data_IF_562136548567
#
_entry.id   IF_562136548567
#
_cell.length_a   1.000
_cell.length_b   1.000
_cell.length_c   1.000
_cell.angle_alpha   90.00
_cell.angle_beta   90.00
_cell.angle_gamma   90.00
#
_symmetry.space_group_name_H-M   'P 1'
#
loop_
_entity.id
_entity.type
_entity.pdbx_description
1 polymer ?
#
# COMPACT_ATOMS: atom_id res chain seq x y z
N UNK A 1 -55.78 6.08 -39.81
CA UNK A 1 -54.47 6.83 -40.67
C UNK A 1 -54.45 8.23 -39.24
N UNK A 2 -53.20 8.02 -38.08
CA UNK A 2 -51.91 7.26 -38.24
C UNK A 2 -51.47 7.63 -36.56
N UNK A 3 -50.71 6.54 -36.36
CA UNK A 3 -50.16 6.87 -35.00
C UNK A 3 -48.88 7.70 -34.88
N UNK A 4 -48.64 8.63 -33.76
CA UNK A 4 -46.94 9.65 -33.77
C UNK A 4 -46.50 8.36 -32.76
N UNK A 5 -45.09 8.04 -33.43
CA UNK A 5 -44.12 7.23 -33.16
C UNK A 5 -43.25 7.72 -31.69
N UNK A 6 -43.26 6.84 -30.85
CA UNK A 6 -42.61 6.70 -29.67
C UNK A 6 -40.70 7.10 -30.00
N UNK A 7 -40.33 7.72 -29.53
CA UNK A 7 -38.28 8.30 -29.13
C UNK A 7 -38.38 6.80 -28.00
N UNK A 8 -37.79 5.52 -28.70
CA UNK A 8 -36.94 5.02 -27.63
C UNK A 8 -35.34 5.76 -27.12
N UNK A 9 -35.97 6.06 -25.92
CA UNK A 9 -34.19 6.70 -24.99
C UNK A 9 -33.75 5.30 -24.61
N UNK A 10 -32.71 5.03 -25.74
CA UNK A 10 -31.34 4.20 -25.10
C UNK A 10 -30.15 4.86 -24.52
N UNK A 11 -30.52 4.53 -23.35
CA UNK A 11 -29.64 4.78 -21.98
C UNK A 11 -28.42 3.93 -22.28
N UNK A 12 -27.38 4.72 -22.76
CA UNK A 12 -26.52 4.60 -22.97
C UNK A 12 -25.82 4.35 -21.05
N UNK A 13 -25.08 3.60 -20.45
CA UNK A 13 -24.69 3.44 -19.54
C UNK A 13 -23.67 3.55 -19.67
N UNK A 14 -23.40 4.84 -19.46
CA UNK A 14 -21.80 5.75 -19.32
C UNK A 14 -21.00 4.78 -18.29
N UNK A 15 -20.65 3.70 -18.32
CA UNK A 15 -19.45 3.61 -17.17
C UNK A 15 -18.01 4.54 -17.29
N UNK A 16 -18.07 5.24 -16.64
CA UNK A 16 -16.77 6.10 -16.70
C UNK A 16 -15.87 5.25 -16.05
N UNK A 17 -15.24 4.51 -16.45
CA UNK A 17 -14.66 3.94 -15.99
C UNK A 17 -13.13 4.31 -16.00
N UNK A 18 -12.07 4.95 -15.19
CA UNK A 18 -10.97 5.69 -15.22
C UNK A 18 -10.27 4.70 -16.43
N UNK A 19 -9.82 5.34 -17.30
CA UNK A 19 -8.76 4.51 -18.21
C UNK A 19 -7.46 4.69 -17.78
N UNK A 20 -6.89 3.35 -17.00
CA UNK A 20 -5.26 3.13 -16.22
C UNK A 20 -4.75 2.88 -17.54
N UNK A 21 -3.56 3.90 -18.44
CA UNK A 21 -2.72 3.23 -19.36
C UNK A 21 -1.34 3.21 -18.60
N UNK A 22 -1.62 1.73 -17.94
CA UNK A 22 0.32 1.78 -17.60
C UNK A 22 0.68 1.80 -19.51
N UNK A 23 2.34 2.16 -18.87
CA UNK A 23 2.98 1.74 -20.22
C UNK A 23 3.41 -0.06 -20.00
N UNK A 24 3.23 -0.63 -21.14
CA UNK A 24 3.62 -2.09 -21.24
C UNK A 24 5.22 -2.17 -21.53
N UNK A 25 5.88 -2.50 -20.24
CA UNK A 25 7.52 -2.76 -20.17
C UNK A 25 7.12 -4.10 -20.52
N UNK A 26 8.33 -4.73 -21.76
CA UNK A 26 8.75 -5.75 -22.02
C UNK A 26 9.72 -6.28 -21.33
N UNK A 27 9.60 -8.21 -21.49
CA UNK A 27 10.82 -8.47 -20.44
C UNK A 27 11.45 -7.93 -19.73
N UNK A 28 12.07 -9.59 -19.06
CA UNK A 28 12.25 -10.83 -18.70
C UNK A 28 12.15 -11.40 -17.11
N UNK A 29 11.23 -12.59 -17.12
CA UNK A 29 11.22 -13.32 -16.34
C UNK A 29 12.50 -13.89 -15.56
N UNK A 30 13.21 -13.53 -14.97
CA UNK A 30 14.96 -14.26 -14.57
C UNK A 30 14.42 -14.93 -13.11
N UNK A 31 13.59 -16.14 -12.53
CA UNK A 31 14.05 -17.07 -11.62
C UNK A 31 15.15 -17.48 -12.14
N UNK A 32 15.90 -17.69 -11.04
CA UNK A 32 17.33 -18.09 -10.68
C UNK A 32 17.12 -18.58 -9.88
N UNK A 33 16.83 -20.15 -9.73
CA UNK A 33 17.11 -21.45 -8.79
C UNK A 33 18.59 -21.45 -8.27
N UNK A 34 18.33 -21.97 -6.94
CA UNK A 34 19.29 -22.30 -5.98
C UNK A 34 19.33 -23.41 -6.35
N UNK A 35 20.38 -24.18 -6.80
CA UNK A 35 21.20 -25.70 -6.73
C UNK A 35 21.87 -25.76 -7.55
N UNK A 36 23.69 -25.54 -7.07
CA UNK A 36 24.06 -26.28 -7.41
C UNK A 36 25.48 -25.69 -6.83
N UNK A 37 25.50 -26.77 -5.24
CA UNK A 37 26.76 -26.70 -4.37
C UNK A 37 26.61 -28.21 -4.43
N UNK A 38 27.40 -28.85 -4.86
CA UNK A 38 28.04 -29.84 -4.42
C UNK A 38 29.21 -30.76 -5.15
N UNK A 39 30.28 -30.90 -4.50
CA UNK A 39 31.24 -31.59 -5.04
C UNK A 39 32.62 -31.13 -5.96
N UNK A 40 33.62 -31.12 -4.99
CA UNK A 40 35.11 -31.60 -5.28
C UNK A 40 36.00 -31.51 -4.10
N UNK A 41 36.51 -33.24 -3.69
CA UNK A 41 37.98 -33.51 -3.50
C UNK A 41 38.12 -32.84 -2.38
N UNK A 42 38.36 -33.98 -1.04
CA UNK A 42 38.81 -35.37 -0.99
C UNK A 42 40.53 -35.22 -0.29
N UNK A 43 40.48 -36.32 0.90
CA UNK A 43 41.53 -36.51 1.49
C UNK A 43 41.53 -36.02 2.78
N UNK A 44 42.27 -36.66 4.18
CA UNK A 44 42.44 -38.06 4.13
C UNK A 44 43.92 -38.00 5.08
N UNK A 45 44.29 -37.97 6.60
CA UNK A 45 45.57 -37.90 6.80
C UNK A 45 45.72 -37.41 8.34
N UNK A 46 45.95 -38.17 8.98
CA UNK A 46 46.16 -38.53 10.38
C UNK A 46 46.51 -37.55 11.78
N UNK A 47 45.51 -37.36 12.80
CA UNK A 47 45.75 -36.42 14.18
C UNK A 47 47.29 -36.47 15.01
N UNK A 48 48.08 -36.02 14.87
CA UNK A 48 49.20 -35.73 15.77
C UNK A 48 48.70 -35.21 17.15
N UNK A 49 48.72 -35.67 18.33
CA UNK A 49 48.16 -34.85 19.08
C UNK A 49 49.84 -34.31 19.71
N UNK A 50 50.11 -33.10 20.02
CA UNK A 50 51.37 -32.48 20.53
C UNK A 50 50.91 -31.80 21.48
N UNK A 51 52.11 -31.82 22.78
CA UNK A 51 52.08 -31.33 23.96
C UNK A 51 51.63 -29.62 24.00
N UNK A 52 50.58 -29.43 24.45
CA UNK A 52 50.31 -27.71 25.15
C UNK A 52 51.74 -26.80 25.69
N UNK A 53 52.81 -26.53 25.08
CA UNK A 53 54.19 -25.76 25.73
C UNK A 53 53.51 -24.32 26.06
N UNK A 54 53.04 -23.75 27.35
CA UNK A 54 52.74 -22.40 27.44
C UNK A 54 53.49 -21.03 27.49
N UNK A 55 54.27 -20.91 26.78
CA UNK A 55 55.23 -19.81 26.04
C UNK A 55 54.41 -18.68 26.48
N UNK A 56 54.72 -17.85 27.95
CA UNK A 56 54.40 -16.79 28.46
C UNK A 56 54.77 -15.47 26.92
N UNK A 57 54.35 -15.02 26.53
CA UNK A 57 53.89 -13.87 25.46
C UNK A 57 54.00 -12.37 26.26
N UNK A 58 54.77 -11.44 25.84
CA UNK A 58 54.80 -10.16 26.59
C UNK A 58 53.72 -9.31 25.78
N UNK A 59 52.54 -9.13 27.01
CA UNK A 59 51.68 -7.97 26.58
C UNK A 59 51.96 -6.94 25.62
N UNK A 60 51.89 -7.29 24.30
CA UNK A 60 51.69 -6.10 23.25
C UNK A 60 51.47 -6.85 21.99
N UNK A 61 50.36 -5.99 21.72
CA UNK A 61 49.15 -6.66 20.35
C UNK A 61 48.10 -7.03 20.74
N UNK A 62 46.94 -5.90 21.37
CA UNK A 62 46.01 -6.65 21.12
C UNK A 62 45.42 -4.66 20.78
N UNK A 63 45.68 -4.77 19.55
CA UNK A 63 44.79 -3.60 18.80
C UNK A 63 44.02 -4.68 17.40
N UNK A 64 43.12 -5.55 17.95
CA UNK A 64 42.34 -5.74 16.65
C UNK A 64 41.41 -4.67 16.39
N UNK A 65 41.92 -4.36 15.11
CA UNK A 65 41.33 -3.62 14.57
C UNK A 65 39.84 -3.26 14.59
N UNK A 66 38.81 -2.93 15.48
CA UNK A 66 37.26 -2.86 15.22
C UNK A 66 37.47 -1.76 14.43
N UNK A 67 37.16 -2.00 12.99
CA UNK A 67 36.98 -1.24 12.24
C UNK A 67 35.23 -0.72 12.58
N UNK A 68 35.17 0.58 13.01
CA UNK A 68 34.13 1.09 13.64
C UNK A 68 33.54 1.22 12.07
N UNK A 69 32.59 0.17 11.21
CA UNK A 69 31.98 0.55 10.02
C UNK A 69 30.61 1.59 10.78
N UNK A 70 31.20 3.32 10.89
CA UNK A 70 30.01 4.08 10.63
C UNK A 70 29.14 3.70 9.36
N UNK A 71 28.22 2.94 9.59
CA UNK A 71 26.81 2.85 8.93
C UNK A 71 26.12 4.40 8.97
N UNK A 72 26.79 5.03 8.05
CA UNK A 72 25.91 6.79 8.22
C UNK A 72 24.29 6.04 8.17
N UNK A 73 23.67 5.97 8.33
CA UNK A 73 22.38 5.73 8.74
C UNK A 73 22.02 7.11 7.99
N UNK A 74 21.44 6.72 6.40
CA UNK A 74 21.29 7.79 5.44
C UNK A 74 19.89 8.16 5.75
N UNK A 75 20.07 9.17 6.45
CA UNK A 75 18.76 9.99 7.07
C UNK A 75 17.59 9.96 5.33
N UNK A 76 16.10 9.20 6.13
CA UNK A 76 15.45 9.22 4.84
C UNK A 76 15.49 10.54 3.65
N UNK A 77 15.21 10.52 2.73
CA UNK A 77 14.79 11.89 2.11
C UNK A 77 14.17 12.39 2.23
N UNK A 78 13.93 14.04 2.74
CA UNK A 78 12.75 14.72 3.36
C UNK A 78 11.43 14.61 2.52
N UNK A 79 11.36 14.48 1.17
CA UNK A 79 10.56 13.98 0.42
C UNK A 79 9.51 12.66 0.44
N UNK A 80 10.70 11.92 0.67
CA UNK A 80 10.08 10.44 1.09
C UNK A 80 9.04 10.49 2.65
N UNK A 81 10.19 11.17 3.35
CA UNK A 81 9.44 11.56 4.74
C UNK A 81 8.51 11.97 4.80
N UNK A 82 8.35 13.24 3.97
CA UNK A 82 6.80 13.97 4.53
C UNK A 82 5.83 13.14 3.75
N UNK A 83 6.04 12.06 2.80
CA UNK A 83 4.79 10.85 2.14
C UNK A 83 4.97 9.71 3.30
N UNK A 84 5.81 9.58 4.06
CA UNK A 84 5.50 8.54 4.53
C UNK A 84 5.05 8.55 5.96
N UNK A 85 4.56 10.01 6.24
CA UNK A 85 3.74 10.79 7.22
C UNK A 85 2.39 10.67 7.33
N UNK A 86 2.03 10.61 5.43
CA UNK A 86 0.70 10.87 5.43
C UNK A 86 0.42 9.26 4.98
N UNK A 87 0.89 8.91 4.46
CA UNK A 87 0.89 7.45 4.67
C UNK A 87 0.25 6.54 6.18
N UNK A 88 1.14 7.23 6.91
CA UNK A 88 1.31 6.64 8.53
C UNK A 88 -0.01 7.48 8.61
N UNK A 89 -0.32 8.41 8.71
CA UNK A 89 -2.17 9.14 8.43
C UNK A 89 -3.00 8.35 8.13
N UNK A 90 -3.09 7.94 7.21
CA UNK A 90 -4.14 6.90 6.37
C UNK A 90 -3.91 5.48 6.68
N UNK A 91 -2.98 5.21 7.22
CA UNK A 91 -2.96 3.96 8.18
C UNK A 91 -3.25 3.53 9.63
N UNK A 92 -3.39 5.00 10.27
CA UNK A 92 -3.99 4.65 11.03
C UNK A 92 -5.36 5.39 11.59
N UNK A 93 -5.85 5.92 10.36
CA UNK A 93 -7.22 6.49 10.32
C UNK A 93 -8.42 5.56 9.69
N UNK A 94 -7.46 4.89 8.62
CA UNK A 94 -8.64 4.49 7.80
C UNK A 94 -8.57 2.86 7.91
N UNK A 95 -7.16 2.04 8.75
CA UNK A 95 -7.05 0.60 9.20
C UNK A 95 -7.95 0.50 10.62
N UNK A 96 -7.74 1.44 11.49
CA UNK A 96 -8.82 1.57 12.67
C UNK A 96 -9.93 1.62 12.38
N UNK A 97 -10.80 2.65 11.62
CA UNK A 97 -11.86 2.55 11.39
C UNK A 97 -12.25 1.29 10.23
N UNK A 98 -11.76 0.96 9.26
CA UNK A 98 -12.15 -0.95 9.32
C UNK A 98 -12.29 -1.94 10.11
N UNK A 99 -11.33 -1.62 11.23
CA UNK A 99 -11.02 -2.91 12.19
C UNK A 99 -12.18 -2.90 12.87
N UNK A 100 -12.59 -1.52 13.61
CA UNK A 100 -14.18 -0.99 14.24
C UNK A 100 -14.87 -1.47 13.63
N UNK A 101 -15.56 -1.14 12.58
CA UNK A 101 -16.93 -2.03 12.15
C UNK A 101 -16.88 -3.16 12.23
N UNK A 102 -18.19 -3.96 12.84
CA UNK A 102 -17.71 -5.05 12.85
C UNK A 102 -18.64 -6.04 11.51
N UNK A 103 -17.84 -7.49 11.50
CA UNK A 103 -18.46 -7.96 9.98
C UNK A 103 -19.88 -7.88 9.51
N UNK A 104 -20.65 -7.94 10.24
CA UNK A 104 -22.04 -8.04 9.97
C UNK A 104 -22.88 -6.77 9.52
N UNK A 105 -21.63 -5.69 9.39
CA UNK A 105 -21.61 -4.13 8.97
C UNK A 105 -21.01 -4.04 7.97
N UNK A 106 -20.21 -5.40 7.44
CA UNK A 106 -19.47 -4.74 6.10
C UNK A 106 -20.16 -4.41 4.34
N UNK A 107 -21.10 -4.74 4.55
CA UNK A 107 -22.62 -4.84 3.40
C UNK A 107 -23.16 -3.86 3.45
N UNK A 108 -23.23 -2.87 5.13
CA UNK A 108 -23.99 -1.64 5.09
C UNK A 108 -24.00 -0.76 4.04
N UNK A 109 -24.73 -0.12 3.47
CA UNK A 109 -24.74 0.68 2.84
C UNK A 109 -26.18 1.94 3.30
N UNK A 110 -25.92 3.34 3.53
CA UNK A 110 -26.92 3.84 3.90
C UNK A 110 -28.24 3.62 2.97
N UNK A 111 -29.46 3.45 2.98
CA UNK A 111 -30.72 3.64 2.46
C UNK A 111 -31.82 4.18 2.66
N UNK A 112 -31.18 5.66 3.55
CA UNK A 112 -32.35 6.43 3.78
C UNK A 112 -31.82 7.51 3.03
N UNK A 113 -33.00 8.45 1.96
CA UNK A 113 -32.40 9.20 1.77
C UNK A 113 -32.40 8.40 -0.22
N UNK A 114 -31.58 9.64 -1.34
CA UNK A 114 -31.26 9.09 -2.49
C UNK A 114 -29.43 8.22 -2.48
N UNK A 115 -29.63 7.71 -1.81
CA UNK A 115 -28.08 6.25 -1.69
C UNK A 115 -27.91 5.49 -2.56
N UNK A 116 -29.10 5.44 -3.59
CA UNK A 116 -29.19 3.61 -4.19
C UNK A 116 -27.99 3.81 -4.85
N UNK A 117 -27.45 2.90 -5.01
CA UNK A 117 -25.83 2.77 -6.00
C UNK A 117 -24.95 3.16 -5.35
N UNK A 118 -24.55 3.68 -4.10
CA UNK A 118 -23.71 3.75 -3.43
C UNK A 118 -22.86 2.32 -2.85
N UNK A 119 -21.37 2.55 -2.94
CA UNK A 119 -20.60 1.25 -2.02
C UNK A 119 -21.23 1.05 -0.60
N UNK A 120 -20.88 0.28 -0.83
CA UNK A 120 -21.36 -0.49 0.75
C UNK A 120 -19.84 0.25 1.64
N UNK A 121 -19.69 -0.19 3.35
CA UNK A 121 -18.49 0.03 4.02
C UNK A 121 -17.58 -0.84 3.64
N UNK A 122 -17.63 -1.93 3.02
CA UNK A 122 -16.42 -3.14 3.18
C UNK A 122 -16.47 -2.54 1.14
N UNK A 123 -17.08 -1.78 0.52
CA UNK A 123 -16.92 -1.68 -0.87
C UNK A 123 -16.05 -0.25 -0.75
N UNK A 124 -16.06 0.28 -0.37
CA UNK A 124 -15.51 1.55 0.13
C UNK A 124 -13.88 1.27 1.10
N UNK A 125 -13.90 0.13 1.64
CA UNK A 125 -12.41 -0.25 1.93
C UNK A 125 -11.66 -0.81 0.71
N UNK A 126 -12.64 -1.62 0.11
CA UNK A 126 -11.77 -2.31 -1.04
C UNK A 126 -11.52 -1.23 -1.65
N UNK A 127 -12.47 -0.34 -2.53
CA UNK A 127 -11.51 0.70 -3.31
C UNK A 127 -11.03 1.55 -3.29
N UNK A 128 -10.74 1.86 -1.60
CA UNK A 128 -9.37 2.61 -1.33
C UNK A 128 -8.43 1.80 -1.34
N UNK A 129 -7.99 0.87 -0.72
CA UNK A 129 -6.95 -0.10 -1.13
C UNK A 129 -6.46 -0.42 -2.56
N UNK A 130 -7.36 -0.78 -3.15
CA UNK A 130 -7.55 -0.81 -4.77
C UNK A 130 -6.40 0.52 -5.65
N UNK A 131 -7.27 1.41 -4.87
CA UNK A 131 -6.36 3.04 -5.53
C UNK A 131 -5.23 3.33 -5.13
N UNK A 132 -5.31 2.88 -3.65
CA UNK A 132 -3.56 3.09 -2.94
C UNK A 132 -2.61 2.37 -3.87
N UNK A 133 -2.94 0.80 -4.11
CA UNK A 133 -2.27 0.13 -5.34
C UNK A 133 -2.12 0.65 -6.44
N UNK A 134 -3.07 1.06 -7.08
CA UNK A 134 -3.15 1.78 -8.56
C UNK A 134 -2.69 3.01 -8.78
N UNK A 135 -2.24 3.85 -7.42
CA UNK A 135 -1.52 5.05 -7.44
C UNK A 135 0.30 4.73 -6.97
N UNK A 136 0.20 4.26 -6.58
CA UNK A 136 1.45 3.30 -5.73
C UNK A 136 2.44 3.17 -6.65
N UNK A 137 1.59 2.07 -7.82
CA UNK A 137 2.08 1.49 -9.11
C UNK A 137 2.58 2.35 -10.41
N UNK A 138 1.54 3.72 -10.49
CA UNK A 138 2.44 4.71 -11.06
C UNK A 138 3.26 5.95 -10.68
N UNK A 139 3.45 5.99 -9.05
CA UNK A 139 4.48 6.35 -8.84
C UNK A 139 5.80 5.74 -8.66
N UNK A 140 5.99 4.13 -9.10
CA UNK A 140 6.77 3.48 -9.10
C UNK A 140 6.80 2.91 -10.51
N UNK A 141 6.47 3.74 -11.69
CA UNK A 141 6.32 3.33 -12.58
C UNK A 141 6.03 2.19 -13.38
N UNK A 142 5.73 0.90 -12.64
CA UNK A 142 5.13 -0.20 -12.53
C UNK A 142 3.59 -0.51 -12.51
N UNK A 143 3.78 -2.00 -12.90
CA UNK A 143 2.40 -2.09 -12.95
C UNK A 143 1.61 -2.47 -11.94
N UNK A 144 0.51 -2.38 -11.84
CA UNK A 144 -0.25 -2.67 -10.19
C UNK A 144 -0.54 -4.11 -10.09
N UNK A 145 0.18 -4.36 -9.01
CA UNK A 145 -0.28 -6.10 -8.62
C UNK A 145 -2.30 -6.29 -9.23
N UNK A 146 -2.91 -5.29 -8.74
CA UNK A 146 -4.43 -5.57 -8.28
C UNK A 146 -4.85 -4.66 -9.84
N UNK A 147 -5.34 -4.65 -10.95
CA UNK A 147 -6.07 -3.58 -11.39
C UNK A 147 -8.05 -3.20 -10.84
N UNK A 148 -8.65 -2.78 -11.19
CA UNK A 148 -9.62 -2.28 -10.46
C UNK A 148 -10.45 -2.68 -10.63
N UNK A 149 -11.16 -4.22 -11.07
CA UNK A 149 -11.90 -5.36 -10.86
C UNK A 149 -12.83 -4.69 -11.65
N UNK A 150 -14.23 -5.67 -11.37
CA UNK A 150 -15.47 -5.15 -11.99
C UNK A 150 -16.07 -4.22 -11.90
N UNK A 151 -16.22 -3.65 -10.47
CA UNK A 151 -16.65 -2.54 -10.01
C UNK A 151 -15.85 -1.10 -9.11
N UNK A 152 -14.28 -1.60 -10.04
CA UNK A 152 -13.88 -0.61 -9.21
C UNK A 152 -13.34 -0.75 -7.97
N UNK A 153 -13.45 -1.68 -7.21
CA UNK A 153 -13.46 -2.09 -5.91
C UNK A 153 -12.37 -3.57 -5.33
N UNK A 154 -11.29 -3.71 -6.45
CA UNK A 154 -10.38 -4.99 -6.65
C UNK A 154 -11.00 -5.87 -7.28
N UNK A 155 -10.03 -7.29 -6.38
CA UNK A 155 -10.80 -8.70 -6.97
C UNK A 155 -12.36 -8.79 -6.21
N UNK A 156 -13.06 -10.15 -6.82
CA UNK A 156 -13.98 -10.37 -6.57
C UNK A 156 -14.42 -10.62 -5.79
N UNK A 157 -12.81 -11.34 -5.12
CA UNK A 157 -13.06 -13.06 -4.64
C UNK A 157 -12.68 -12.70 -2.74
N UNK A 158 -12.12 -10.98 -2.24
CA UNK A 158 -12.33 -10.78 -1.32
C UNK A 158 -13.75 -10.91 -0.69
N UNK A 159 -14.34 -12.33 0.00
CA UNK A 159 -15.28 -12.59 1.03
C UNK A 159 -15.49 -12.23 2.54
N UNK A 160 -14.07 -11.60 3.08
CA UNK A 160 -14.73 -11.68 4.74
C UNK A 160 -13.85 -10.25 5.03
N UNK A 161 -14.22 -10.00 6.06
CA UNK A 161 -13.72 -8.41 6.46
C UNK A 161 -12.03 -9.20 6.86
N UNK A 162 -11.24 -9.67 7.10
CA UNK A 162 -9.93 -10.03 7.27
C UNK A 162 -9.38 -10.17 5.94
N UNK A 163 -10.24 -10.88 4.31
CA UNK A 163 -9.47 -10.58 3.36
C UNK A 163 -9.67 -9.33 2.84
N UNK A 164 -10.45 -8.64 3.24
CA UNK A 164 -9.89 -6.75 2.97
C UNK A 164 -9.43 -6.47 3.55
N UNK A 165 -9.46 -6.35 5.02
CA UNK A 165 -8.33 -5.50 5.89
C UNK A 165 -7.07 -5.92 5.68
N UNK A 166 -6.55 -7.52 5.16
CA UNK A 166 -5.48 -8.02 4.53
C UNK A 166 -4.78 -6.65 3.50
N UNK A 167 -5.87 -7.26 2.73
CA UNK A 167 -5.65 -6.48 1.46
C UNK A 167 -5.38 -4.80 1.38
N UNK A 168 -6.29 -4.13 2.74
CA UNK A 168 -6.39 -2.73 2.88
C UNK A 168 -4.66 -2.81 3.55
N UNK A 169 -4.04 -3.49 4.67
CA UNK A 169 -2.78 -3.14 4.78
C UNK A 169 -1.44 -3.28 3.97
N UNK A 170 -1.50 -4.67 3.44
CA UNK A 170 -0.70 -5.08 2.09
C UNK A 170 -1.17 -3.74 0.82
N UNK A 171 -1.93 -3.01 0.78
CA UNK A 171 -1.97 -1.33 -0.33
C UNK A 171 -1.05 -0.37 0.39
N UNK A 172 -0.93 -0.30 1.95
CA UNK A 172 -0.24 0.46 2.55
C UNK A 172 1.22 0.55 2.68
N UNK A 173 1.33 -0.99 2.80
CA UNK A 173 2.88 -1.54 2.89
C UNK A 173 3.37 -1.31 1.34
N UNK A 174 2.38 -1.61 0.37
CA UNK A 174 3.17 -0.91 -1.32
C UNK A 174 3.22 0.64 -1.32
N UNK A 175 2.39 1.12 -0.44
CA UNK A 175 2.45 2.81 -0.80
C UNK A 175 3.58 3.04 -0.12
N UNK A 176 3.75 2.44 1.41
CA UNK A 176 5.06 2.78 1.85
C UNK A 176 6.51 2.93 1.14
N UNK A 177 6.32 1.26 0.20
CA UNK A 177 7.17 1.30 -1.16
C UNK A 177 7.49 2.44 -1.86
N UNK A 178 6.18 2.87 -2.75
CA UNK A 178 5.91 3.62 -3.24
C UNK A 178 7.01 5.50 -3.07
N UNK A 179 6.21 5.65 -1.54
CA UNK A 179 6.89 7.22 -0.95
C UNK A 179 8.27 7.04 -0.93
N UNK A 180 8.89 5.53 -0.11
CA UNK A 180 10.15 5.85 -0.28
C UNK A 180 11.25 5.73 -1.41
N UNK A 181 10.73 5.85 -2.18
CA UNK A 181 11.44 6.01 -3.17
C UNK A 181 11.52 7.68 -3.98
N UNK A 182 10.92 8.60 -3.43
CA UNK A 182 10.65 9.96 -3.65
C UNK A 182 12.39 10.23 -2.91
N UNK A 183 12.44 11.29 -4.20
CA UNK A 183 13.31 12.36 -3.37
C UNK A 183 13.23 13.67 -4.10
N UNK A 184 14.48 14.54 -3.10
CA UNK A 184 14.07 15.92 -4.09
C UNK A 184 14.72 15.87 -5.45
N UNK A 185 15.88 15.29 -5.50
CA UNK A 185 16.06 15.52 -7.51
C UNK A 185 15.06 14.62 -8.30
N UNK A 186 13.55 13.57 -7.88
CA UNK A 186 13.07 12.96 -8.92
C UNK A 186 11.45 13.35 -8.61
N UNK A 187 11.06 14.01 -7.34
CA UNK A 187 9.73 14.05 -6.73
C UNK A 187 9.06 14.76 -8.16
N UNK A 188 9.96 15.76 -9.07
CA UNK A 188 9.31 16.56 -9.62
C UNK A 188 9.10 16.24 -11.08
N UNK A 189 9.74 15.20 -11.18
CA UNK A 189 9.44 14.29 -12.76
C UNK A 189 8.25 14.07 -12.81
N UNK A 190 7.96 14.15 -14.44
CA UNK A 190 6.49 13.51 -15.25
C UNK A 190 6.81 11.47 -14.88
N UNK A 191 5.31 11.64 -14.20
CA UNK A 191 4.97 10.03 -14.70
C UNK A 191 3.48 10.42 -14.96
N UNK A 192 3.16 9.22 -15.59
CA UNK A 192 1.98 8.83 -15.85
C UNK A 192 0.75 8.90 -15.06
N UNK A 193 -0.54 9.50 -15.46
CA UNK A 193 -1.22 9.40 -14.80
C UNK A 193 -2.66 9.51 -15.18
N UNK A 194 -3.83 9.00 -14.70
CA UNK A 194 -5.28 9.41 -14.88
C UNK A 194 -5.69 10.92 -15.54
N UNK A 195 -4.45 11.72 -15.55
CA UNK A 195 -5.01 13.16 -16.02
C UNK A 195 -4.11 13.26 -17.28
N UNK A 196 -3.57 12.48 -17.58
CA UNK A 196 -1.88 12.95 -17.98
C UNK A 196 -1.01 12.91 -17.53
N UNK A 197 0.09 13.48 -17.78
CA UNK A 197 1.49 13.69 -16.99
C UNK A 197 1.22 14.87 -15.80
N UNK A 198 1.82 14.09 -14.78
CA UNK A 198 2.19 14.84 -13.72
C UNK A 198 3.15 14.84 -13.32
N UNK A 199 3.53 15.74 -12.09
CA UNK A 199 4.94 15.61 -10.89
C UNK A 199 4.64 14.43 -10.25
N UNK A 200 5.58 13.34 -10.01
CA UNK A 200 5.30 12.07 -9.01
C UNK A 200 5.30 11.98 -7.48
N UNK A 201 5.74 13.60 -6.97
CA UNK A 201 5.12 13.85 -5.77
C UNK A 201 3.66 14.18 -5.97
N UNK A 202 3.18 14.59 -6.68
CA UNK A 202 1.20 15.02 -6.95
C UNK A 202 0.46 13.82 -6.91
N UNK A 203 1.32 13.14 -7.75
CA UNK A 203 0.86 11.53 -7.95
C UNK A 203 1.02 10.46 -6.48
N UNK A 204 2.07 10.53 -5.96
CA UNK A 204 2.01 10.18 -4.60
C UNK A 204 1.06 10.66 -3.75
N UNK A 205 0.58 12.14 -3.29
CA UNK A 205 -0.17 12.65 -3.13
C UNK A 205 -1.47 12.25 -2.63
N UNK A 206 -2.12 11.70 -4.05
CA UNK A 206 -3.17 11.16 -4.56
C UNK A 206 -3.39 9.60 -3.25
N UNK A 207 -2.23 9.44 -3.38
CA UNK A 207 -2.88 8.25 -2.00
C UNK A 207 -3.26 8.97 -0.64
N UNK A 208 -2.78 9.96 -0.15
CA UNK A 208 -3.74 9.96 1.20
C UNK A 208 -5.17 11.18 0.65
N UNK A 209 -5.25 12.04 -0.75
CA UNK A 209 -6.16 12.51 -0.76
C UNK A 209 -7.42 11.77 -1.01
N UNK A 210 -6.82 10.80 -2.12
CA UNK A 210 -8.50 10.08 -2.25
C UNK A 210 -8.79 9.13 -1.22
N UNK A 211 -7.80 8.74 -0.09
CA UNK A 211 -8.13 7.93 0.87
C UNK A 211 -9.22 8.89 2.13
N UNK A 212 -8.98 10.26 2.32
CA UNK A 212 -9.40 11.01 2.83
C UNK A 212 -10.67 11.23 2.29
N UNK A 213 -10.88 11.29 0.92
CA UNK A 213 -12.26 11.64 0.66
C UNK A 213 -13.20 10.19 0.91
N UNK A 214 -12.92 9.09 0.79
CA UNK A 214 -13.65 8.26 0.97
C UNK A 214 -13.89 7.76 2.44
N UNK A 215 -12.76 8.29 3.60
CA UNK A 215 -12.58 8.23 4.90
C UNK A 215 -13.92 8.71 5.66
N UNK A 216 -14.01 10.18 5.47
CA UNK A 216 -14.96 10.82 5.39
C UNK A 216 -16.27 10.44 5.04
N UNK A 217 -16.74 9.53 4.40
CA UNK A 217 -17.84 8.73 4.18
C UNK A 217 -17.98 7.73 5.18
N UNK A 218 -16.77 6.85 5.37
CA UNK A 218 -16.84 5.43 5.97
C UNK A 218 -17.23 5.96 7.30
N UNK A 219 -16.46 7.05 7.84
CA UNK A 219 -16.95 7.87 9.30
C UNK A 219 -18.27 7.82 9.81
N UNK A 220 -19.17 8.38 8.48
CA UNK A 220 -21.00 8.48 8.46
C UNK A 220 -21.39 7.13 8.45
N UNK A 221 -20.95 6.47 7.85
CA UNK A 221 -21.22 4.80 7.76
C UNK A 221 -20.87 4.21 8.99
N UNK A 222 -19.80 4.41 9.99
CA UNK A 222 -20.06 3.98 11.15
C UNK A 222 -20.65 4.42 11.98
N UNK A 223 -20.86 5.69 12.05
CA UNK A 223 -21.83 6.40 13.37
C UNK A 223 -23.46 5.71 12.65
N UNK A 224 -23.70 5.83 11.55
CA UNK A 224 -25.11 5.34 11.08
C UNK A 224 -25.29 3.74 11.96
N UNK A 225 -24.03 2.89 12.12
CA UNK A 225 -24.03 1.82 12.57
C UNK A 225 -23.33 1.74 14.21
N UNK A 226 -23.52 3.12 14.71
CA UNK A 226 -23.67 3.28 16.39
C UNK A 226 -21.79 3.20 16.92
N UNK A 227 -20.76 3.05 15.74
CA UNK A 227 -19.59 3.05 15.92
C UNK A 227 -19.26 4.02 15.74
N UNK A 228 -18.14 4.62 16.96
CA UNK A 228 -17.33 6.00 16.85
C UNK A 228 -16.12 5.42 16.78
N UNK A 229 -15.35 6.41 15.25
CA UNK A 229 -14.52 6.23 14.78
C UNK A 229 -13.70 6.55 15.65
N UNK A 230 -12.40 5.56 15.66
CA UNK A 230 -11.10 5.81 17.06
C UNK A 230 -10.86 6.93 16.85
N UNK A 231 -10.01 7.61 16.23
CA UNK A 231 -9.77 8.74 15.70
C UNK A 231 -10.60 9.70 16.38
N UNK A 232 -11.65 9.55 16.38
CA UNK A 232 -12.68 10.87 16.76
C UNK A 232 -12.91 10.72 18.31
N UNK A 233 -12.57 9.90 19.02
CA UNK A 233 -12.31 9.34 20.46
C UNK A 233 -11.32 11.09 21.35
N UNK A 234 -11.80 11.61 21.72
CA UNK A 234 -11.32 12.97 22.60
C UNK A 234 -10.13 12.41 23.42
N UNK A 235 -8.70 12.96 22.75
CA UNK A 235 -7.75 12.86 24.27
C UNK A 235 -8.44 13.24 25.60
N UNK A 236 -7.92 12.81 26.38
CA UNK A 236 -7.99 13.26 27.91
C UNK A 236 -8.25 14.75 27.97
N UNK A 237 -8.01 15.62 27.18
CA UNK A 237 -8.13 16.74 27.65
C UNK A 237 -9.15 17.74 26.42
N UNK A 238 -9.75 16.81 25.75
CA UNK A 238 -10.84 17.66 24.97
C UNK A 238 -12.16 17.62 24.90
N UNK A 239 -12.83 19.34 25.38
CA UNK A 239 -14.22 19.14 25.76
C UNK A 239 -15.12 18.08 24.55
N UNK A 240 -15.75 16.92 25.13
CA UNK A 240 -16.63 16.71 24.26
C UNK A 240 -17.84 17.81 24.01
N UNK A 241 -17.80 18.01 22.41
CA UNK A 241 -18.42 19.23 21.80
C UNK A 241 -20.42 18.39 22.10
#
# INVERSE_FOLDING_TARGET
MAAPRGRSHSTRSATTGWRWAFPARSGESALTRVSDIYSRTGGGGPMRQTVVTLRFMPLVGLIVLMGLTTHTLDAQDPVATMYDDQVTLVENEVVSLSEAMPADAYDFAPTEGRFGGVRSFGEQVTHLATMIYMTSALVLEERSPYGPGTHNNGPDDLRSKDDVLRYLTDAIAYARRAVSTLTVDNHLDPVPSAFGSMPRSAVAAGIAFHSFNHYGQMVVYARMNGIVPPASVPTADEPVR
#
